data_IF_467482505211
#
_entry.id   IF_467482505211
#
_cell.length_a   1.000
_cell.length_b   1.000
_cell.length_c   1.000
_cell.angle_alpha   90.00
_cell.angle_beta   90.00
_cell.angle_gamma   90.00
#
_symmetry.space_group_name_H-M   'P 1'
#
loop_
_entity.id
_entity.type
_entity.pdbx_description
1 polymer ?
#
# COMPACT_ATOMS: atom_id res chain seq x y z
N UNK A 1 41.61 -18.26 15.54
CA UNK A 1 40.56 -16.96 15.80
C UNK A 1 39.80 -17.26 14.56
N UNK A 2 38.34 -17.97 14.42
CA UNK A 2 37.38 -17.23 13.06
C UNK A 2 36.91 -16.57 14.56
N UNK A 3 36.15 -15.41 13.91
CA UNK A 3 34.82 -14.64 14.00
C UNK A 3 34.19 -15.63 13.19
N UNK A 4 32.87 -16.56 14.23
CA UNK A 4 31.73 -16.86 14.02
C UNK A 4 30.55 -16.03 13.68
N UNK A 5 30.71 -15.62 12.60
CA UNK A 5 29.30 -14.69 12.05
C UNK A 5 28.43 -15.17 12.51
N UNK A 6 27.99 -13.90 13.38
CA UNK A 6 26.01 -14.00 13.69
C UNK A 6 25.44 -14.36 12.92
N UNK A 7 24.58 -15.62 12.96
CA UNK A 7 23.66 -15.90 12.16
C UNK A 7 22.27 -15.19 12.89
N UNK A 8 22.04 -14.04 12.67
CA UNK A 8 20.53 -13.00 13.05
C UNK A 8 19.78 -13.60 11.88
N UNK A 9 18.79 -14.65 12.80
CA UNK A 9 17.91 -15.47 12.33
C UNK A 9 16.77 -13.82 12.49
N UNK A 10 16.66 -13.66 11.24
CA UNK A 10 15.81 -12.68 11.00
C UNK A 10 14.15 -13.40 10.97
N UNK A 11 13.38 -13.48 11.77
CA UNK A 11 12.17 -14.36 11.75
C UNK A 11 11.30 -14.14 10.32
N UNK A 12 10.92 -14.89 9.22
CA UNK A 12 10.14 -14.62 8.10
C UNK A 12 8.62 -14.84 8.41
N UNK A 13 8.24 -13.60 9.37
CA UNK A 13 7.06 -12.78 9.91
C UNK A 13 6.83 -11.63 9.51
N UNK A 14 6.90 -11.16 8.40
CA UNK A 14 6.39 -9.81 7.61
C UNK A 14 4.84 -10.54 7.13
N UNK A 15 4.13 -10.49 7.51
CA UNK A 15 3.21 -11.22 6.61
C UNK A 15 2.52 -10.48 5.16
N UNK A 16 3.02 -11.00 4.75
CA UNK A 16 2.25 -10.98 2.87
C UNK A 16 1.80 -12.61 3.13
N UNK A 17 -0.10 -12.67 3.26
CA UNK A 17 -0.02 -13.79 2.92
C UNK A 17 0.10 -14.47 1.42
N UNK A 18 1.05 -15.49 1.24
CA UNK A 18 1.08 -15.54 0.06
C UNK A 18 -0.17 -16.09 -0.65
N UNK A 19 -0.32 -15.10 -1.95
CA UNK A 19 -1.62 -14.95 -2.52
C UNK A 19 -1.35 -16.14 -3.07
N UNK A 20 -2.36 -17.48 -3.26
CA UNK A 20 -2.69 -18.56 -4.22
C UNK A 20 -2.49 -18.17 -5.92
N UNK A 21 -1.92 -18.77 -6.51
CA UNK A 21 -2.11 -18.32 -7.61
C UNK A 21 -3.47 -18.29 -7.97
N UNK A 22 -4.42 -19.03 -7.66
CA UNK A 22 -5.52 -19.54 -7.69
C UNK A 22 -6.20 -18.18 -7.38
N UNK A 23 -5.88 -18.13 -6.15
CA UNK A 23 -6.54 -16.68 -5.90
C UNK A 23 -6.69 -15.22 -6.32
N UNK A 24 -5.43 -15.19 -6.85
CA UNK A 24 -5.25 -14.35 -8.08
C UNK A 24 -6.37 -14.34 -9.33
N UNK A 25 -6.30 -15.86 -9.76
CA UNK A 25 -7.20 -15.97 -11.18
C UNK A 25 -8.93 -15.70 -10.37
N UNK A 26 -9.18 -16.13 -9.15
CA UNK A 26 -10.68 -15.24 -8.95
C UNK A 26 -10.91 -14.38 -8.52
N UNK A 27 -9.99 -13.14 -8.38
CA UNK A 27 -10.21 -12.33 -7.68
C UNK A 27 -9.31 -12.32 -6.65
N UNK A 28 -8.74 -11.41 -5.35
CA UNK A 28 -8.61 -11.03 -4.39
C UNK A 28 -9.54 -10.05 -3.94
N UNK A 29 -10.33 -9.85 -2.92
CA UNK A 29 -11.35 -8.65 -2.73
C UNK A 29 -10.70 -8.23 -1.05
N UNK A 30 -10.48 -6.75 -1.52
CA UNK A 30 -10.16 -5.98 -0.33
C UNK A 30 -11.14 -5.07 0.28
N UNK A 31 -11.49 -4.83 1.64
CA UNK A 31 -12.58 -3.81 2.06
C UNK A 31 -11.44 -2.74 2.14
N UNK A 32 -11.59 -1.34 1.76
CA UNK A 32 -11.27 -0.21 2.10
C UNK A 32 -12.27 0.92 2.18
N UNK A 33 -11.28 2.04 3.11
CA UNK A 33 -11.81 3.18 3.36
C UNK A 33 -11.33 4.59 2.19
N UNK A 34 -11.76 4.42 0.65
CA UNK A 34 -11.47 5.39 -0.17
C UNK A 34 -11.48 6.31 0.28
N UNK A 35 -10.74 7.48 -0.17
CA UNK A 35 -10.54 8.85 0.73
C UNK A 35 -10.31 10.07 -0.28
N UNK A 36 -10.29 9.33 -1.57
CA UNK A 36 -10.62 10.53 -3.14
C UNK A 36 -9.43 10.05 -3.67
N UNK A 37 -9.12 11.00 -4.98
CA UNK A 37 -8.33 10.68 -6.45
C UNK A 37 -8.10 12.44 -6.69
N UNK A 38 -6.78 12.35 -6.79
CA UNK A 38 -5.97 13.62 -7.43
C UNK A 38 -5.07 13.19 -8.44
N UNK A 39 -5.65 13.96 -9.71
CA UNK A 39 -4.06 14.31 -10.93
C UNK A 39 -3.21 14.01 -10.66
N UNK A 40 -2.13 13.64 -10.32
CA UNK A 40 -0.73 14.00 -10.46
C UNK A 40 -0.38 14.61 -11.45
N UNK A 41 0.67 15.70 -11.42
CA UNK A 41 1.04 15.77 -12.66
C UNK A 41 1.94 15.16 -13.35
N UNK A 42 3.07 15.64 -14.20
CA UNK A 42 3.42 14.50 -15.32
C UNK A 42 4.94 13.88 -14.71
N UNK A 43 5.36 13.78 -13.38
CA UNK A 43 5.96 12.95 -12.72
C UNK A 43 5.56 11.81 -12.08
N UNK A 44 5.70 10.46 -13.30
CA UNK A 44 5.02 8.98 -12.21
C UNK A 44 5.92 9.24 -10.19
N UNK A 45 5.47 9.29 -9.76
CA UNK A 45 6.37 8.83 -8.21
C UNK A 45 7.23 7.58 -8.02
N UNK A 46 8.55 7.80 -8.22
CA UNK A 46 9.24 6.53 -7.96
C UNK A 46 9.74 6.42 -6.34
N UNK A 47 9.99 7.38 -5.84
CA UNK A 47 10.69 7.43 -4.68
C UNK A 47 9.72 7.24 -3.50
N UNK A 48 9.67 6.92 -2.26
CA UNK A 48 9.08 6.63 -1.33
C UNK A 48 8.76 7.51 -0.67
N UNK A 49 9.76 9.01 -0.72
CA UNK A 49 9.45 10.30 0.09
C UNK A 49 7.84 10.65 -1.02
N UNK A 50 8.15 10.73 -2.28
CA UNK A 50 6.73 11.60 -2.93
C UNK A 50 5.83 11.20 -3.35
N UNK A 51 5.84 9.38 -3.16
CA UNK A 51 4.62 8.32 -2.90
C UNK A 51 3.83 9.01 -1.68
N UNK A 52 4.17 9.09 -0.31
CA UNK A 52 3.96 9.64 0.48
C UNK A 52 3.23 11.21 0.51
N UNK A 53 4.22 12.03 -0.34
CA UNK A 53 4.20 13.39 -0.48
C UNK A 53 2.77 13.16 -1.35
N UNK A 54 2.46 12.69 -1.90
CA UNK A 54 1.47 12.40 -3.39
C UNK A 54 0.38 11.93 -2.47
N UNK A 55 0.39 10.97 -1.20
CA UNK A 55 -0.59 11.04 -0.56
C UNK A 55 -1.52 11.74 0.43
N UNK A 56 -0.13 11.72 1.03
CA UNK A 56 -0.58 13.55 1.97
C UNK A 56 -1.38 14.74 1.29
N UNK A 57 -1.40 14.48 0.01
CA UNK A 57 -1.92 15.66 -1.09
C UNK A 57 -3.53 15.18 -1.14
N UNK A 58 -3.47 14.43 -1.52
CA UNK A 58 -4.86 13.68 -1.70
C UNK A 58 -5.53 13.60 -0.07
N UNK A 59 -5.25 13.33 0.58
CA UNK A 59 -6.03 13.26 1.96
C UNK A 59 -6.01 14.85 2.55
N UNK A 60 -5.45 15.77 2.76
CA UNK A 60 -5.78 16.50 2.88
C UNK A 60 -6.42 17.69 1.92
N UNK A 61 -6.76 17.47 1.28
CA UNK A 61 -7.96 18.35 0.08
C UNK A 61 -8.83 17.51 0.36
N UNK A 62 -9.28 16.55 0.83
CA UNK A 62 -10.52 15.98 0.51
C UNK A 62 -10.77 16.13 2.48
N UNK A 63 -9.70 16.11 3.10
CA UNK A 63 -9.96 16.60 4.89
C UNK A 63 -10.55 17.99 4.65
N UNK A 64 -9.85 18.85 4.06
CA UNK A 64 -9.99 19.98 3.86
C UNK A 64 -11.60 20.85 3.54
N UNK A 65 -12.15 19.92 2.58
CA UNK A 65 -13.86 20.00 2.07
C UNK A 65 -14.46 19.07 2.89
N UNK A 66 -14.04 18.78 3.79
CA UNK A 66 -14.61 18.16 4.56
C UNK A 66 -15.21 16.64 4.31
N UNK A 67 -14.87 15.81 3.13
CA UNK A 67 -15.46 14.85 2.28
C UNK A 67 -15.35 13.46 3.28
N UNK A 68 -16.45 12.82 3.14
CA UNK A 68 -16.37 11.56 4.45
C UNK A 68 -15.55 10.28 3.09
N UNK A 69 -14.95 9.62 3.82
CA UNK A 69 -14.41 8.09 3.39
C UNK A 69 -15.35 7.41 2.99
N UNK A 70 -15.52 6.68 1.51
CA UNK A 70 -16.59 5.58 1.60
C UNK A 70 -16.05 4.56 1.14
N UNK A 71 -16.68 3.73 1.81
CA UNK A 71 -16.16 1.85 1.88
C UNK A 71 -16.31 1.65 0.73
N UNK A 72 -15.30 0.99 0.21
CA UNK A 72 -14.86 0.43 -0.85
C UNK A 72 -14.90 -1.26 -1.44
N UNK A 73 -15.20 -2.22 -1.92
CA UNK A 73 -14.39 -3.20 -2.50
C UNK A 73 -13.53 -3.33 -3.21
N UNK A 74 -12.11 -4.12 -3.25
CA UNK A 74 -10.78 -3.25 -4.16
C UNK A 74 -11.05 -5.09 -4.66
N UNK A 75 -10.79 -5.30 -5.50
CA UNK A 75 -10.48 -6.50 -6.16
C UNK A 75 -9.42 -6.51 -6.94
N UNK A 76 -8.33 -7.21 -6.67
CA UNK A 76 -7.08 -7.67 -7.06
C UNK A 76 -7.33 -8.74 -8.59
N UNK A 77 -7.31 -8.68 -9.31
CA UNK A 77 -7.28 -9.63 -10.70
C UNK A 77 -6.11 -9.90 -11.51
#
# INVERSE_FOLDING_TARGET
>A
MPLTQQQNEASPERGMPFANEIALQHGIHFEAKYIGSMEMGSSRPGARFEILAAMRRVRYEFKARNIKKRLVDIVLV
#
